data_IF_475683129349
#
_entry.id   IF_475683129349
#
_cell.length_a   1.000
_cell.length_b   1.000
_cell.length_c   1.000
_cell.angle_alpha   90.00
_cell.angle_beta   90.00
_cell.angle_gamma   90.00
#
_symmetry.space_group_name_H-M   'P 1'
#
loop_
_entity.id
_entity.type
_entity.pdbx_description
1 polymer ?
#
# COMPACT_ATOMS: atom_id res chain seq x y z
N UNK A 1 -47.65 -42.21 1.36
CA UNK A 1 -46.68 -42.25 2.21
C UNK A 1 -45.76 -42.22 1.35
N UNK A 2 -45.23 -41.37 0.37
CA UNK A 2 -44.20 -41.00 -0.45
C UNK A 2 -43.14 -40.22 0.16
N UNK A 3 -41.65 -40.82 -0.06
CA UNK A 3 -40.44 -40.35 0.81
C UNK A 3 -40.12 -39.42 0.15
N UNK A 4 -39.34 -38.13 1.06
CA UNK A 4 -38.84 -36.84 0.74
C UNK A 4 -37.74 -37.20 0.93
N UNK A 5 -36.73 -37.42 -0.26
CA UNK A 5 -35.25 -36.70 0.05
C UNK A 5 -34.64 -35.62 -0.10
N UNK A 6 -33.86 -35.75 1.54
CA UNK A 6 -33.47 -34.00 1.46
C UNK A 6 -32.52 -33.52 0.34
N UNK A 7 -32.76 -32.24 -0.48
CA UNK A 7 -32.19 -31.53 -0.91
C UNK A 7 -30.84 -30.94 -0.13
N UNK A 8 -29.61 -30.42 -0.67
CA UNK A 8 -28.36 -30.14 -0.10
C UNK A 8 -28.78 -28.72 -0.23
N UNK A 9 -28.50 -27.81 1.00
CA UNK A 9 -28.55 -26.47 1.03
C UNK A 9 -27.09 -26.00 0.76
N UNK A 10 -26.56 -25.91 -0.63
CA UNK A 10 -25.75 -25.04 -1.06
C UNK A 10 -26.61 -24.01 -1.82
N UNK A 11 -25.68 -22.55 -2.06
CA UNK A 11 -26.62 -21.61 -3.06
C UNK A 11 -28.05 -21.35 -2.65
N UNK A 12 -27.91 -20.14 -1.46
CA UNK A 12 -28.13 -18.78 -1.86
C UNK A 12 -28.16 -17.74 -0.70
N UNK A 13 -27.22 -16.86 -0.81
CA UNK A 13 -27.66 -15.31 -0.59
C UNK A 13 -26.69 -14.57 -1.08
N UNK A 14 -27.25 -14.11 -2.17
CA UNK A 14 -26.45 -12.83 -3.19
C UNK A 14 -27.09 -11.58 -2.55
N UNK A 15 -26.01 -10.70 -2.44
CA UNK A 15 -26.64 -9.20 -2.63
C UNK A 15 -26.69 -8.03 -2.08
N UNK A 16 -26.46 -7.43 -0.65
CA UNK A 16 -26.43 -5.87 -1.11
C UNK A 16 -25.24 -4.87 -0.99
N UNK A 17 -24.55 -4.78 -1.76
CA UNK A 17 -24.24 -3.64 -1.87
C UNK A 17 -23.01 -3.65 -3.63
N UNK A 18 -23.95 -2.75 -4.42
CA UNK A 18 -23.35 -2.80 -5.98
C UNK A 18 -22.68 -1.97 -5.79
N UNK A 19 -21.29 -3.06 -6.47
CA UNK A 19 -20.59 -1.93 -7.79
C UNK A 19 -19.89 -3.06 -8.28
N UNK A 20 -20.24 -2.95 -9.93
CA UNK A 20 -19.28 -3.54 -10.69
C UNK A 20 -18.42 -3.29 -10.91
N UNK A 21 -17.01 -3.73 -11.75
CA UNK A 21 -16.89 -5.16 -12.43
C UNK A 21 -16.09 -6.10 -12.10
N UNK A 22 -16.28 -7.09 -12.28
CA UNK A 22 -15.99 -8.68 -12.09
C UNK A 22 -14.86 -8.84 -12.95
N UNK A 23 -13.35 -8.36 -12.61
CA UNK A 23 -11.90 -8.61 -13.93
C UNK A 23 -11.73 -9.76 -13.35
N UNK A 24 -11.61 -10.82 -14.27
CA UNK A 24 -11.53 -12.36 -14.41
C UNK A 24 -9.93 -12.36 -14.44
N UNK A 25 -9.65 -13.01 -13.76
CA UNK A 25 -8.17 -13.58 -13.15
C UNK A 25 -7.35 -13.73 -11.55
N UNK A 26 -7.79 -12.58 -10.56
CA UNK A 26 -7.67 -12.78 -9.02
C UNK A 26 -7.77 -14.01 -9.08
N UNK A 27 -6.20 -14.70 -8.14
CA UNK A 27 -5.90 -15.83 -7.52
C UNK A 27 -6.61 -14.83 -5.98
N UNK A 28 -7.26 -15.86 -5.28
CA UNK A 28 -8.05 -15.07 -4.04
C UNK A 28 -6.68 -14.37 -3.28
N UNK A 29 -7.11 -13.54 -2.69
CA UNK A 29 -6.43 -12.81 -1.93
C UNK A 29 -6.38 -12.94 -0.56
N UNK A 30 -6.00 -14.11 0.56
CA UNK A 30 -6.36 -14.50 1.69
C UNK A 30 -6.69 -13.10 2.74
N UNK A 31 -8.00 -12.75 2.85
CA UNK A 31 -8.45 -11.38 3.49
C UNK A 31 -7.80 -11.36 5.17
N UNK A 32 -6.93 -10.05 5.15
CA UNK A 32 -6.24 -9.90 6.70
C UNK A 32 -7.44 -10.25 7.66
N UNK A 33 -7.01 -10.72 8.59
CA UNK A 33 -7.62 -11.55 9.56
C UNK A 33 -7.69 -10.77 10.95
N UNK A 34 -9.12 -10.40 11.65
CA UNK A 34 -9.61 -9.58 12.98
C UNK A 34 -7.79 -9.75 13.85
N UNK A 35 -7.60 -11.17 14.11
CA UNK A 35 -6.40 -11.47 15.00
C UNK A 35 -5.42 -12.30 14.09
N UNK A 36 -4.52 -12.85 15.31
CA UNK A 36 -3.67 -13.66 14.23
C UNK A 36 -3.07 -14.59 15.51
N UNK A 37 -3.81 -14.47 17.04
CA UNK A 37 -3.11 -15.70 18.10
C UNK A 37 -3.74 -16.77 17.72
N UNK A 38 -4.80 -16.95 17.10
CA UNK A 38 -5.03 -18.40 16.92
C UNK A 38 -4.07 -19.27 15.43
N UNK A 39 -2.71 -18.86 15.47
CA UNK A 39 -1.61 -19.29 14.54
C UNK A 39 -0.60 -19.77 15.58
N UNK A 40 -0.82 -21.19 15.73
CA UNK A 40 0.20 -21.92 16.65
C UNK A 40 2.27 -21.34 16.23
N UNK A 41 1.70 -21.53 14.70
CA UNK A 41 2.75 -20.88 13.75
C UNK A 41 3.09 -20.09 12.93
N UNK A 42 3.06 -18.83 14.12
CA UNK A 42 2.54 -17.43 13.18
C UNK A 42 3.77 -17.03 12.14
N UNK A 43 5.14 -17.99 12.61
CA UNK A 43 6.30 -17.37 11.55
C UNK A 43 6.52 -18.07 10.52
N UNK A 44 5.60 -19.75 10.00
CA UNK A 44 5.46 -20.19 8.85
C UNK A 44 4.44 -19.27 8.35
N UNK A 45 2.94 -18.97 8.84
CA UNK A 45 2.37 -17.75 8.34
C UNK A 45 2.81 -16.64 7.65
N UNK A 46 3.40 -16.13 8.18
CA UNK A 46 4.28 -15.06 8.02
C UNK A 46 5.29 -14.88 6.61
N UNK A 47 5.86 -15.80 6.81
CA UNK A 47 6.50 -16.26 6.00
C UNK A 47 5.96 -16.44 3.83
N UNK A 48 5.13 -17.33 4.59
CA UNK A 48 4.15 -17.71 3.05
C UNK A 48 3.33 -16.27 2.65
N UNK A 49 2.75 -15.66 3.57
CA UNK A 49 2.35 -14.50 3.54
C UNK A 49 3.58 -13.22 2.59
N UNK A 50 4.43 -12.99 3.22
CA UNK A 50 5.57 -12.29 2.85
C UNK A 50 6.01 -13.08 1.38
N UNK A 51 6.34 -14.19 1.11
CA UNK A 51 6.72 -14.73 -0.61
C UNK A 51 5.49 -14.67 -1.01
N UNK A 52 4.18 -15.01 -1.04
CA UNK A 52 3.31 -14.63 -1.93
C UNK A 52 3.19 -13.07 -2.38
N UNK A 53 3.03 -12.43 -1.24
CA UNK A 53 2.86 -11.13 -1.65
C UNK A 53 4.27 -10.46 -2.64
N UNK A 54 5.43 -11.02 -2.28
CA UNK A 54 6.45 -10.39 -3.05
C UNK A 54 6.23 -11.10 -4.67
N UNK A 55 6.16 -12.77 -4.49
CA UNK A 55 5.96 -13.13 -6.29
C UNK A 55 4.54 -12.78 -7.02
N UNK A 56 3.51 -12.09 -6.51
CA UNK A 56 2.56 -11.54 -6.93
C UNK A 56 2.82 -10.85 -8.43
N UNK A 57 2.51 -11.52 -9.25
CA UNK A 57 2.55 -10.03 -10.76
C UNK A 57 2.03 -9.14 -10.50
N UNK A 58 0.86 -8.36 -9.77
CA UNK A 58 0.29 -7.46 -9.61
C UNK A 58 0.13 -7.57 -8.34
N UNK A 59 0.52 -6.41 -7.21
CA UNK A 59 -0.48 -5.73 -6.21
C UNK A 59 -0.84 -4.54 -6.30
N UNK A 60 -2.21 -4.49 -5.47
CA UNK A 60 -2.84 -3.28 -5.51
C UNK A 60 -2.44 -2.51 -4.24
N UNK A 61 -1.42 -1.48 -4.94
CA UNK A 61 -0.74 -0.28 -4.13
C UNK A 61 -2.05 0.78 -3.23
N UNK A 62 -3.26 -0.10 -3.58
CA UNK A 62 -4.36 0.80 -3.40
C UNK A 62 -5.11 0.34 -2.32
N UNK A 63 -6.22 -0.97 -2.69
CA UNK A 63 -7.31 -1.58 -1.72
C UNK A 63 -6.49 -1.85 -0.63
N UNK A 64 -5.73 -3.08 -1.31
CA UNK A 64 -4.71 -4.33 -0.37
C UNK A 64 -4.81 -3.45 1.16
N UNK A 65 -3.89 -2.34 1.19
CA UNK A 65 -3.13 -1.43 2.06
C UNK A 65 -4.45 -0.91 3.30
N UNK A 66 -5.81 -1.08 3.16
CA UNK A 66 -6.83 -0.97 3.98
C UNK A 66 -6.88 -1.81 4.99
N UNK A 67 -6.82 -2.82 4.62
CA UNK A 67 -7.24 -4.18 5.67
C UNK A 67 -6.11 -4.27 6.76
N UNK A 68 -4.61 -3.99 6.49
CA UNK A 68 -3.70 -3.83 7.17
C UNK A 68 -3.51 -2.34 7.62
N UNK A 69 -3.90 -1.70 7.24
CA UNK A 69 -4.03 -0.56 8.35
C UNK A 69 -4.77 -0.70 9.12
N UNK A 70 -6.37 -1.49 9.24
CA UNK A 70 -7.19 -1.50 10.01
C UNK A 70 -6.49 -2.29 10.92
N UNK A 71 -6.11 -3.56 10.67
CA UNK A 71 -5.16 -4.61 11.40
C UNK A 71 -4.31 -3.69 12.50
N UNK A 72 -3.30 -2.31 11.56
CA UNK A 72 -2.62 -1.46 12.86
C UNK A 72 -3.43 -0.61 13.31
N UNK A 73 -4.25 -0.01 13.37
CA UNK A 73 -5.26 0.81 14.02
C UNK A 73 -5.80 -0.11 15.20
N UNK A 74 -6.57 -1.42 14.77
CA UNK A 74 -6.61 -1.98 16.35
C UNK A 74 -5.38 -2.54 17.33
N UNK A 75 -4.36 -2.74 16.74
CA UNK A 75 -2.99 -2.34 17.58
C UNK A 75 -2.92 -1.75 18.43
N UNK A 76 -2.92 -0.23 17.73
CA UNK A 76 -2.44 0.53 18.44
C UNK A 76 -3.60 1.59 19.25
N UNK A 77 -4.41 1.84 18.50
CA UNK A 77 -5.81 2.66 18.93
C UNK A 77 -6.42 1.80 20.19
N UNK A 78 -7.13 0.19 19.70
CA UNK A 78 -7.60 -0.19 20.49
C UNK A 78 -6.66 -0.84 21.81
N UNK A 79 -4.82 -0.86 22.06
CA UNK A 79 -4.90 -1.31 22.87
C UNK A 79 -4.26 -2.68 23.27
N UNK A 80 -4.54 -3.07 21.59
CA UNK A 80 -4.16 -4.70 21.51
C UNK A 80 -2.71 -4.88 21.14
N UNK A 81 -2.09 -6.07 22.04
CA UNK A 81 -1.42 -6.93 22.28
C UNK A 81 -0.98 -8.57 21.17
N UNK A 82 -1.37 -8.23 20.22
CA UNK A 82 -1.36 -9.50 19.52
C UNK A 82 0.17 -9.11 18.73
N UNK A 83 0.96 -9.90 19.02
CA UNK A 83 2.22 -9.30 18.83
C UNK A 83 2.19 -10.58 17.01
N UNK A 84 1.46 -11.54 17.31
CA UNK A 84 1.72 -11.85 15.83
C UNK A 84 0.67 -11.23 14.68
N UNK A 85 -0.33 -9.95 14.99
CA UNK A 85 -0.40 -8.95 14.17
C UNK A 85 0.68 -8.06 13.61
N UNK A 86 1.91 -8.22 14.38
CA UNK A 86 3.02 -7.46 14.19
C UNK A 86 3.90 -8.27 13.26
N UNK A 87 4.26 -9.31 13.78
CA UNK A 87 4.86 -10.33 12.16
C UNK A 87 4.24 -10.39 11.26
N UNK A 88 2.55 -10.19 11.11
CA UNK A 88 2.22 -10.02 9.57
C UNK A 88 2.24 -8.75 8.93
N UNK A 89 1.52 -7.96 9.97
CA UNK A 89 1.81 -6.87 9.22
C UNK A 89 3.55 -6.29 9.05
N UNK A 90 4.57 -6.65 8.99
CA UNK A 90 5.46 -6.75 9.19
C UNK A 90 6.25 -7.87 7.35
N UNK A 91 5.29 -9.00 7.45
CA UNK A 91 5.74 -10.05 6.44
C UNK A 91 5.28 -9.22 5.17
N UNK A 92 3.46 -8.87 5.08
CA UNK A 92 2.88 -8.07 4.07
C UNK A 92 3.95 -6.89 3.70
N UNK A 93 4.45 -6.09 4.56
CA UNK A 93 5.16 -4.69 4.47
C UNK A 93 6.57 -5.03 3.61
N UNK A 94 7.26 -6.15 3.88
CA UNK A 94 8.41 -6.81 3.52
C UNK A 94 8.00 -7.34 1.77
N UNK A 95 7.02 -8.32 1.96
CA UNK A 95 6.46 -8.59 0.77
C UNK A 95 6.35 -7.57 -0.32
N UNK A 96 5.24 -6.67 -0.25
CA UNK A 96 4.61 -5.67 -0.66
C UNK A 96 5.56 -4.50 -1.15
N UNK A 97 6.68 -4.27 -0.63
CA UNK A 97 7.36 -3.04 -0.77
C UNK A 97 8.49 -3.17 -0.96
N UNK A 98 9.58 -4.19 0.05
CA UNK A 98 11.02 -4.07 0.13
C UNK A 98 10.95 -5.44 -1.00
N UNK A 99 10.70 -6.41 -0.99
CA UNK A 99 11.19 -7.52 -1.68
C UNK A 99 10.58 -7.24 -3.17
N UNK A 100 9.33 -6.68 -3.16
CA UNK A 100 9.03 -6.15 -4.53
C UNK A 100 9.98 -4.95 -4.98
N UNK A 101 10.49 -4.69 -4.40
CA UNK A 101 11.57 -3.31 -5.24
C UNK A 101 13.20 -4.48 -5.47
N UNK A 102 13.38 -4.91 -4.63
CA UNK A 102 14.59 -5.40 -5.09
C UNK A 102 14.15 -6.66 -6.49
N UNK A 103 13.21 -6.97 -6.59
CA UNK A 103 12.81 -7.91 -7.76
C UNK A 103 12.85 -7.20 -9.02
N UNK A 104 12.07 -5.93 -9.00
CA UNK A 104 12.39 -5.14 -9.80
C UNK A 104 13.89 -4.34 -10.45
N UNK A 105 14.44 -4.15 -8.91
CA UNK A 105 16.12 -3.51 -9.46
C UNK A 105 16.65 -4.60 -10.06
N UNK A 106 16.64 -6.00 -9.92
CA UNK A 106 17.40 -7.01 -10.44
C UNK A 106 16.95 -6.90 -11.84
N UNK A 107 15.65 -6.78 -12.46
CA UNK A 107 15.52 -6.55 -13.46
C UNK A 107 15.90 -5.38 -14.58
N UNK A 108 16.32 -4.47 -13.59
CA UNK A 108 16.59 -2.73 -14.45
C UNK A 108 15.72 -1.84 -13.99
N UNK A 109 14.26 -2.08 -13.24
CA UNK A 109 13.20 -1.78 -13.26
C UNK A 109 13.11 -1.01 -11.70
N UNK A 110 13.94 -1.17 -10.75
CA UNK A 110 14.10 -0.29 -9.37
C UNK A 110 13.82 1.00 -9.49
N UNK A 111 14.38 1.98 -10.27
CA UNK A 111 13.66 3.17 -10.48
C UNK A 111 12.79 3.41 -11.23
N UNK A 112 11.98 2.23 -11.53
CA UNK A 112 10.70 2.91 -11.69
C UNK A 112 9.53 2.50 -10.41
N UNK A 113 9.91 1.90 -8.78
CA UNK A 113 9.69 1.98 -8.55
C UNK A 113 8.43 2.82 -7.87
N UNK A 114 6.91 2.67 -7.48
CA UNK A 114 6.98 4.37 -6.54
C UNK A 114 5.90 3.73 -5.45
N UNK A 115 5.58 4.19 -4.36
CA UNK A 115 4.87 3.98 -3.14
C UNK A 115 3.86 5.07 -3.56
N UNK A 116 4.15 6.58 -3.78
CA UNK A 116 3.20 7.44 -3.59
C UNK A 116 2.01 7.48 -4.64
N UNK A 117 1.04 8.67 -4.62
CA UNK A 117 0.48 9.25 -5.74
C UNK A 117 1.14 9.91 -6.56
N UNK A 118 0.75 9.52 -8.07
CA UNK A 118 1.86 10.54 -9.03
C UNK A 118 1.34 11.52 -9.54
N UNK A 119 1.73 12.40 -10.17
CA UNK A 119 1.08 13.38 -11.27
C UNK A 119 1.60 13.21 -12.72
N UNK A 120 2.04 11.63 -12.76
CA UNK A 120 2.75 11.16 -14.10
C UNK A 120 1.22 10.67 -14.93
N UNK A 121 1.22 11.68 -16.25
CA UNK A 121 0.60 11.19 -17.45
C UNK A 121 0.21 10.24 -17.97
N UNK A 122 -1.53 9.61 -18.31
CA UNK A 122 -1.15 8.39 -18.77
C UNK A 122 -2.34 7.67 -18.61
N UNK A 123 -2.99 6.31 -18.83
CA UNK A 123 -4.20 5.71 -18.35
C UNK A 123 -4.01 5.48 -17.28
N UNK A 124 -5.04 5.12 -16.63
CA UNK A 124 -4.82 4.47 -15.38
C UNK A 124 -4.59 2.98 -14.85
N UNK A 125 -3.78 2.45 -16.06
CA UNK A 125 -3.30 1.03 -16.27
C UNK A 125 -2.03 1.26 -16.58
N UNK A 126 -1.88 2.41 -17.17
CA UNK A 126 -0.19 2.47 -17.82
C UNK A 126 -0.17 4.48 -17.24
N UNK A 127 1.01 4.47 -16.81
CA UNK A 127 1.56 5.94 -16.77
C UNK A 127 2.93 6.14 -17.70
N UNK A 128 3.20 7.33 -18.23
CA UNK A 128 4.64 7.22 -19.25
C UNK A 128 5.07 8.35 -18.48
N UNK A 129 6.84 8.60 -18.23
CA UNK A 129 7.30 9.85 -17.88
C UNK A 129 8.36 9.22 -18.96
N UNK A 130 8.98 10.42 -19.61
CA UNK A 130 10.13 10.22 -20.94
C UNK A 130 9.84 9.34 -21.65
N UNK A 131 10.70 8.34 -21.65
CA UNK A 131 11.07 7.28 -22.29
C UNK A 131 10.51 5.88 -21.66
N UNK A 132 9.91 5.94 -20.71
CA UNK A 132 9.49 4.74 -20.03
C UNK A 132 8.50 4.80 -19.86
N UNK A 133 7.63 3.29 -19.62
CA UNK A 133 6.23 2.74 -19.60
C UNK A 133 5.97 2.32 -18.21
N UNK A 134 5.36 2.90 -17.28
CA UNK A 134 4.95 2.74 -15.61
C UNK A 134 3.91 1.84 -15.84
N UNK A 135 3.66 0.27 -15.59
CA UNK A 135 2.40 -0.42 -15.43
C UNK A 135 2.02 -0.53 -14.19
N UNK A 136 0.93 0.09 -13.33
CA UNK A 136 -0.18 0.09 -12.74
C UNK A 136 -0.20 -1.46 -11.58
N UNK A 137 0.36 -1.08 -10.28
CA UNK A 137 0.31 -2.44 -9.73
C UNK A 137 1.12 -3.36 -10.02
N UNK A 138 2.33 -2.89 -10.98
CA UNK A 138 3.67 -3.86 -11.01
C UNK A 138 5.09 -2.90 -10.10
N UNK A 139 4.99 -1.33 -11.31
CA UNK A 139 5.83 -0.46 -10.49
C UNK A 139 5.24 0.14 -9.51
N UNK A 140 4.20 0.46 -9.61
CA UNK A 140 3.79 0.96 -8.35
C UNK A 140 2.13 1.55 -8.53
N UNK A 141 1.54 2.61 -7.87
CA UNK A 141 0.94 3.69 -8.05
C UNK A 141 -0.99 2.80 -8.53
N UNK A 142 -0.93 2.40 -7.44
CA UNK A 142 -2.82 1.39 -7.63
C UNK A 142 -4.02 2.62 -8.44
N UNK A 143 -5.12 1.74 -9.10
CA UNK A 143 -6.07 2.52 -10.15
C UNK A 143 -6.58 3.39 -8.89
N UNK A 144 -6.57 3.75 -7.63
CA UNK A 144 -6.85 4.98 -6.96
C UNK A 144 -5.56 5.84 -6.43
N UNK A 145 -4.55 5.94 -7.28
CA UNK A 145 -3.52 6.78 -7.43
C UNK A 145 -2.57 7.28 -6.21
N UNK A 146 -3.15 7.30 -4.86
CA UNK A 146 -2.45 7.08 -3.70
C UNK A 146 -2.96 6.18 -2.22
N UNK A 147 -4.69 5.72 -2.65
CA UNK A 147 -5.14 5.34 -1.66
C UNK A 147 -4.21 4.35 -1.04
N UNK A 148 -3.93 4.11 0.42
CA UNK A 148 -2.99 3.03 1.09
C UNK A 148 -1.66 3.50 1.26
N UNK A 149 -1.27 5.07 0.87
CA UNK A 149 0.21 5.52 1.15
C UNK A 149 0.28 6.23 2.49
N UNK A 150 -1.00 6.28 2.88
CA UNK A 150 -0.28 6.57 4.47
C UNK A 150 -0.58 5.23 5.20
N UNK A 151 -1.36 4.45 5.09
CA UNK A 151 -1.08 2.79 5.86
C UNK A 151 0.38 2.71 5.77
N UNK A 152 0.53 2.80 4.55
CA UNK A 152 2.18 2.48 4.05
C UNK A 152 3.22 2.81 4.97
N UNK A 153 3.06 4.17 5.27
CA UNK A 153 4.02 5.04 6.59
C UNK A 153 3.56 4.76 7.84
N UNK A 154 2.48 4.46 8.08
CA UNK A 154 2.32 4.55 9.23
C UNK A 154 2.65 2.88 9.89
N UNK A 155 2.76 1.66 8.80
CA UNK A 155 2.87 0.54 9.30
C UNK A 155 4.51 0.58 9.36
N UNK A 156 5.40 1.13 8.43
CA UNK A 156 6.50 1.85 8.81
C UNK A 156 6.82 2.09 9.94
N UNK A 157 6.10 2.93 10.04
CA UNK A 157 6.45 3.78 11.50
C UNK A 157 6.13 2.74 12.97
N UNK A 158 5.43 1.96 13.06
CA UNK A 158 5.25 1.20 14.26
C UNK A 158 6.24 0.39 13.88
N UNK A 159 6.52 -0.16 12.94
CA UNK A 159 7.86 -1.60 12.50
C UNK A 159 9.00 -1.02 13.27
N UNK A 160 9.43 0.27 13.05
CA UNK A 160 10.74 0.81 13.51
C UNK A 160 10.35 0.97 15.27
N UNK A 161 9.54 1.73 15.62
CA UNK A 161 9.51 1.93 17.14
C UNK A 161 8.99 0.49 17.85
N UNK A 162 8.53 -0.25 16.92
CA UNK A 162 8.65 -2.00 17.88
C UNK A 162 10.26 -2.65 17.37
N UNK A 163 11.01 -1.88 16.70
CA UNK A 163 12.06 -2.72 16.74
C UNK A 163 12.58 -3.66 15.36
N UNK A 164 11.28 -3.93 15.07
CA UNK A 164 11.28 -4.96 13.75
C UNK A 164 11.99 -4.99 12.34
N UNK A 165 12.07 -3.94 11.71
CA UNK A 165 12.70 -4.02 11.09
C UNK A 165 14.24 -3.29 11.35
N UNK A 166 15.01 -4.34 9.81
CA UNK A 166 16.68 -3.61 10.37
C UNK A 166 17.14 -2.31 9.77
N UNK A 167 18.64 -2.57 9.90
CA UNK A 167 19.03 -1.12 9.80
C UNK A 167 18.85 -1.01 8.34
N UNK A 168 19.30 -2.11 7.54
CA UNK A 168 19.19 -2.19 6.10
C UNK A 168 17.85 -2.26 5.21
N UNK A 169 16.55 -2.77 6.32
CA UNK A 169 15.63 -2.56 5.50
C UNK A 169 15.11 -1.02 6.23
N UNK A 170 15.45 -0.71 6.71
CA UNK A 170 14.95 1.19 7.16
C UNK A 170 15.66 1.99 6.00
N UNK A 171 16.93 1.63 5.54
CA UNK A 171 17.53 2.31 4.95
C UNK A 171 17.15 2.33 3.46
N UNK A 172 16.93 1.06 2.87
CA UNK A 172 16.33 0.96 1.67
C UNK A 172 14.51 1.35 1.39
N UNK A 173 13.99 1.14 2.48
CA UNK A 173 12.46 1.71 3.08
C UNK A 173 12.87 3.58 2.61
N UNK A 174 13.87 4.21 2.86
CA UNK A 174 14.13 5.80 2.73
C UNK A 174 14.40 5.66 0.96
N UNK A 175 15.43 5.09 0.98
CA UNK A 175 15.92 4.86 -0.78
C UNK A 175 14.10 5.16 -1.39
N UNK A 176 13.49 4.00 -1.35
CA UNK A 176 11.88 4.15 -1.77
C UNK A 176 11.25 5.02 -1.77
N UNK A 177 11.29 5.88 -0.47
CA UNK A 177 10.44 6.96 0.10
C UNK A 177 11.13 8.19 -0.49
N UNK A 178 12.27 8.28 -0.81
CA UNK A 178 13.05 9.69 -1.72
C UNK A 178 13.22 9.53 -3.00
N UNK A 179 13.10 8.15 -3.51
CA UNK A 179 12.58 7.95 -4.94
C UNK A 179 11.32 8.78 -5.11
N UNK A 180 10.32 7.63 -4.84
CA UNK A 180 8.78 7.93 -4.85
C UNK A 180 8.52 9.63 -4.69
N UNK A 181 9.37 10.24 -3.76
CA UNK A 181 9.15 11.99 -4.08
C UNK A 181 9.81 12.84 -5.27
N UNK A 182 10.71 12.31 -5.95
CA UNK A 182 11.09 12.70 -6.61
C UNK A 182 10.73 13.32 -8.07
N UNK A 183 11.35 13.91 -8.48
CA UNK A 183 10.27 15.03 -9.86
C UNK A 183 9.84 13.80 -11.06
N UNK A 184 10.62 12.79 -11.03
CA UNK A 184 10.06 11.88 -11.84
C UNK A 184 8.99 11.10 -11.78
N UNK A 185 8.30 11.20 -10.45
CA UNK A 185 7.08 10.56 -10.28
C UNK A 185 6.05 11.64 -9.30
N UNK A 186 6.48 12.92 -9.01
CA UNK A 186 5.83 13.30 -8.00
C UNK A 186 5.97 14.93 -8.43
N UNK A 187 5.11 15.91 -8.92
CA UNK A 187 4.98 17.07 -9.40
C UNK A 187 3.51 17.54 -7.90
N UNK A 188 4.37 18.45 -7.50
CA UNK A 188 2.94 19.33 -6.81
C UNK A 188 2.42 20.06 -7.27
N UNK A 189 2.43 20.93 -8.49
CA UNK A 189 1.86 21.43 -9.14
C UNK A 189 0.79 21.20 -9.62
N UNK A 190 0.84 20.11 -9.70
CA UNK A 190 0.00 18.80 -10.54
C UNK A 190 -0.95 17.84 -10.02
N UNK A 191 -0.92 18.16 -8.38
CA UNK A 191 -1.60 17.11 -7.85
C UNK A 191 -3.11 17.93 -7.75
N UNK A 192 -4.25 16.86 -7.66
CA UNK A 192 -5.80 17.62 -7.26
C UNK A 192 -5.58 18.20 -5.98
N UNK A 193 -6.16 19.19 -6.19
CA UNK A 193 -6.68 20.56 -5.22
C UNK A 193 -8.19 20.31 -5.08
N UNK A 194 -9.03 19.81 -5.65
CA UNK A 194 -10.42 19.76 -5.31
C UNK A 194 -10.91 19.80 -4.03
N UNK A 195 -11.85 20.53 -3.74
CA UNK A 195 -12.47 20.47 -2.50
C UNK A 195 -13.19 18.81 -2.10
N UNK A 196 -12.85 17.53 -2.43
CA UNK A 196 -13.34 16.20 -2.58
C UNK A 196 -12.70 15.55 -1.21
N UNK A 197 -12.62 13.77 -1.74
CA UNK A 197 -11.85 13.42 -1.04
C UNK A 197 -10.53 12.72 -1.36
N UNK A 198 -10.52 13.36 -2.56
CA UNK A 198 -8.85 12.62 -3.27
C UNK A 198 -8.01 13.21 -2.87
N UNK A 199 -7.79 14.51 -2.68
CA UNK A 199 -6.26 15.37 -1.93
C UNK A 199 -6.03 14.51 -0.82
N UNK A 200 -6.79 14.65 -0.21
CA UNK A 200 -6.66 14.02 1.47
C UNK A 200 -6.02 12.28 1.27
N UNK A 201 -6.75 12.10 0.59
CA UNK A 201 -6.34 10.29 0.60
C UNK A 201 -4.94 9.70 -0.19
N UNK A 202 -4.53 11.15 -1.45
CA UNK A 202 -3.24 11.04 -2.40
C UNK A 202 -2.21 11.42 -1.32
N UNK A 203 -2.42 13.20 -0.56
CA UNK A 203 -1.42 13.52 -0.02
C UNK A 203 -1.23 12.71 0.96
N UNK A 204 -2.25 11.73 1.81
CA UNK A 204 -1.63 12.02 3.12
C UNK A 204 -0.41 11.09 3.25
N UNK A 205 -0.27 10.04 2.56
CA UNK A 205 1.50 9.42 2.26
C UNK A 205 2.61 10.41 2.17
N UNK A 206 2.29 11.16 1.58
CA UNK A 206 3.44 12.10 0.86
C UNK A 206 3.72 13.41 2.36
N UNK A 207 2.62 13.96 2.80
CA UNK A 207 2.79 14.15 4.12
C UNK A 207 3.74 13.66 5.16
N UNK A 208 2.85 12.00 5.53
CA UNK A 208 3.96 11.82 6.59
C UNK A 208 5.02 11.25 6.08
N UNK A 209 5.53 10.94 4.92
CA UNK A 209 7.21 10.37 4.69
C UNK A 209 7.97 11.81 4.71
N UNK A 210 7.34 12.87 4.67
CA UNK A 210 8.29 14.39 4.79
C UNK A 210 8.38 14.94 6.11
N UNK A 211 7.07 14.33 7.06
CA UNK A 211 7.29 14.48 8.99
C UNK A 211 8.16 13.31 9.19
N UNK A 212 8.72 12.22 8.38
CA UNK A 212 9.85 10.90 8.95
C UNK A 212 10.82 10.64 8.66
N UNK A 213 10.71 11.77 7.16
CA UNK A 213 12.50 11.47 6.64
C UNK A 213 12.77 13.27 6.52
N UNK A 214 13.02 13.91 7.31
CA UNK A 214 13.56 15.27 6.95
C UNK A 214 13.84 15.85 5.90
N UNK A 215 14.81 14.62 5.52
CA UNK A 215 15.93 15.12 4.80
C UNK A 215 14.84 15.45 3.14
N UNK A 216 13.60 14.59 3.14
CA UNK A 216 13.07 15.14 1.76
C UNK A 216 11.81 16.86 2.14
N UNK A 217 12.26 17.73 3.09
CA UNK A 217 11.70 18.46 3.11
C UNK A 217 12.56 19.89 2.43
N UNK A 218 13.76 19.41 1.92
CA UNK A 218 14.73 19.91 1.01
C UNK A 218 14.80 19.29 -0.33
N UNK A 219 13.64 18.69 -0.78
CA UNK A 219 13.34 19.03 -2.20
C UNK A 219 12.33 20.07 -2.90
N UNK A 220 13.20 20.50 -3.96
CA UNK A 220 12.51 21.51 -4.12
C UNK A 220 11.23 21.79 -4.48
N UNK A 221 10.34 21.04 -4.68
CA UNK A 221 8.54 21.45 -4.59
C UNK A 221 7.94 21.29 -3.76
N UNK A 222 8.62 20.90 -2.20
CA UNK A 222 8.23 20.93 -0.97
C UNK A 222 7.42 22.37 -0.67
N UNK A 223 8.44 22.86 -0.71
CA UNK A 223 8.50 24.62 -0.15
C UNK A 223 7.46 25.42 -1.28
N UNK A 224 7.15 25.17 -2.33
CA UNK A 224 5.89 26.24 -3.13
C UNK A 224 4.68 25.34 -3.19
N UNK A 225 4.39 24.16 -2.80
CA UNK A 225 3.47 23.20 -2.13
C UNK A 225 2.66 23.78 -1.11
N UNK A 226 3.30 24.17 0.16
CA UNK A 226 2.84 24.46 1.05
C UNK A 226 2.56 25.93 1.35
N UNK A 227 3.60 27.03 0.64
CA UNK A 227 3.60 28.62 0.96
C UNK A 227 2.07 28.98 0.57
N UNK A 228 1.56 28.22 -0.87
CA UNK A 228 0.08 29.00 -0.84
C UNK A 228 -1.03 28.28 0.02
N UNK A 229 -1.48 27.60 1.20
CA UNK A 229 -2.19 27.85 2.11
C UNK A 229 -2.01 28.18 3.63
N UNK A 230 -0.82 28.79 3.48
CA UNK A 230 -0.55 29.34 5.09
C UNK A 230 -0.75 31.17 5.24
N UNK A 231 -0.91 31.81 4.00
CA UNK A 231 -1.37 33.65 4.29
C UNK A 231 -2.75 33.31 3.25
N UNK A 232 -3.75 33.32 4.20
CA UNK A 232 -5.19 33.84 4.64
C UNK A 232 -6.30 32.80 5.13
N UNK A 233 -6.00 32.88 6.76
CA UNK A 233 -7.10 32.65 7.46
C UNK A 233 -6.50 32.85 8.69
#
# INVERSE_FOLDING_TARGET
MTKLTPICPLMLVASLFGFSEQSRGAVPQQSVLDSYEQFENIDQAAKVLRKQTAEAKTHSFSRDWFDWEFLLRRYIDEGRRDENALKMLAAYFRGAVLDRYRALDAQGEGKMFYIFNTSMDGNKSTRISSDKVFLRDVHGGGGHGGWGSHARMLIYEELVKQEILSREERALFREIVVQSLSEDFLDFNRLERGANNRPYKNTGGIAAAVRVFPICQGLRNWRHGLSDNGENL
#
